data_IF_278998341539
#
_entry.id   IF_278998341539
#
_cell.length_a   1.000
_cell.length_b   1.000
_cell.length_c   1.000
_cell.angle_alpha   90.00
_cell.angle_beta   90.00
_cell.angle_gamma   90.00
#
_symmetry.space_group_name_H-M   'P 1'
#
loop_
_entity.id
_entity.type
_entity.pdbx_description
1 polymer ?
#
# COMPACT_ATOMS: atom_id res chain seq x y z
N UNK A 1 -6.33 23.90 -12.97
CA UNK A 1 -7.04 23.03 -11.58
C UNK A 1 -6.19 22.05 -12.00
N UNK A 2 -4.95 21.79 -12.01
CA UNK A 2 -4.22 20.46 -12.36
C UNK A 2 -4.88 19.41 -11.30
N UNK A 3 -5.89 18.42 -12.14
CA UNK A 3 -6.16 17.16 -11.81
C UNK A 3 -4.88 16.44 -10.78
N UNK A 4 -5.16 16.64 -10.03
CA UNK A 4 -3.92 16.44 -9.04
C UNK A 4 -3.65 14.23 -8.69
N UNK A 5 -3.10 13.98 -9.44
CA UNK A 5 -2.80 12.59 -9.43
C UNK A 5 -1.44 12.40 -8.18
N UNK A 6 -1.89 11.86 -7.68
CA UNK A 6 -1.44 11.34 -6.29
C UNK A 6 -0.49 9.46 -6.38
N UNK A 7 0.95 9.94 -6.66
CA UNK A 7 1.76 8.51 -6.51
C UNK A 7 1.70 7.64 -5.46
N UNK A 8 1.52 6.74 -5.62
CA UNK A 8 1.21 6.01 -4.07
C UNK A 8 2.18 4.67 -4.30
N UNK A 9 2.77 3.80 -3.06
CA UNK A 9 3.50 2.52 -2.75
C UNK A 9 2.89 1.37 -2.36
N UNK A 10 3.13 0.61 -2.49
CA UNK A 10 2.51 -0.46 -1.80
C UNK A 10 3.74 -1.16 -0.70
N UNK A 11 3.30 -1.36 0.41
CA UNK A 11 4.29 -2.01 1.25
C UNK A 11 3.53 -3.46 1.72
N UNK A 12 3.91 -4.57 2.22
CA UNK A 12 4.15 -5.53 2.87
C UNK A 12 4.43 -5.26 4.34
N UNK A 13 3.37 -5.95 5.27
CA UNK A 13 4.06 -5.76 6.98
C UNK A 13 3.57 -6.70 7.63
N UNK A 14 4.54 -7.25 8.43
CA UNK A 14 3.52 -8.27 9.56
C UNK A 14 3.01 -7.73 10.73
N UNK A 15 1.85 -8.26 10.71
CA UNK A 15 1.15 -7.97 12.32
C UNK A 15 0.66 -9.14 12.66
N UNK A 16 1.11 -9.71 14.17
CA UNK A 16 1.26 -10.53 14.42
C UNK A 16 1.91 -11.67 13.38
N UNK A 17 1.09 -13.24 13.33
CA UNK A 17 1.27 -14.02 12.49
C UNK A 17 0.42 -13.95 10.89
N UNK A 18 0.23 -12.72 10.97
CA UNK A 18 -0.40 -12.14 9.49
C UNK A 18 0.52 -11.13 8.61
N UNK A 19 0.06 -11.02 7.44
CA UNK A 19 0.84 -9.91 6.57
C UNK A 19 0.05 -9.39 6.26
N UNK A 20 -0.34 -7.50 6.40
CA UNK A 20 -0.79 -6.94 5.69
C UNK A 20 -0.47 -6.05 4.36
N UNK A 21 -1.04 -6.05 3.70
CA UNK A 21 -1.02 -4.98 2.61
C UNK A 21 -1.30 -3.55 2.79
N UNK A 22 0.02 -2.72 2.79
CA UNK A 22 -0.45 -0.95 3.43
C UNK A 22 -0.02 -0.31 1.62
N UNK A 23 -0.97 0.26 0.96
CA UNK A 23 -0.83 1.46 0.45
C UNK A 23 -0.96 2.42 0.88
N UNK A 24 0.29 3.58 0.35
CA UNK A 24 0.41 4.88 1.06
C UNK A 24 0.95 5.84 -0.14
N UNK A 25 1.03 7.12 0.23
CA UNK A 25 1.60 7.75 -0.78
C UNK A 25 2.74 8.10 -0.74
N UNK A 26 3.99 7.56 -1.82
CA UNK A 26 5.09 7.49 -2.35
C UNK A 26 5.92 8.48 -1.00
N UNK A 27 5.38 9.71 -0.96
CA UNK A 27 6.29 10.50 -0.39
C UNK A 27 5.71 11.25 0.95
N UNK A 28 5.02 10.20 1.69
CA UNK A 28 4.84 9.90 2.92
C UNK A 28 5.35 8.95 3.99
N UNK A 29 5.97 9.35 5.27
CA UNK A 29 6.00 7.97 5.93
C UNK A 29 5.07 7.41 6.42
N UNK A 30 4.95 6.63 6.67
CA UNK A 30 4.30 5.07 7.15
C UNK A 30 4.17 5.26 8.76
N UNK A 31 3.80 5.92 9.25
CA UNK A 31 3.53 5.20 11.21
C UNK A 31 3.52 3.86 11.15
N UNK A 32 4.44 3.64 11.59
CA UNK A 32 4.05 2.11 12.43
C UNK A 32 3.58 1.62 13.76
N UNK A 33 3.97 2.80 14.69
CA UNK A 33 2.98 3.10 15.42
C UNK A 33 1.63 3.26 15.47
N UNK A 34 1.15 4.84 14.99
CA UNK A 34 -0.23 5.07 14.52
C UNK A 34 -0.76 3.53 13.85
N UNK A 35 0.03 2.11 12.92
CA UNK A 35 -1.03 1.56 12.26
C UNK A 35 -0.84 0.30 13.24
N UNK A 36 -0.01 -0.06 14.03
CA UNK A 36 -0.59 -0.72 15.35
C UNK A 36 -1.08 -0.81 15.95
N UNK A 37 -1.52 0.36 16.20
CA UNK A 37 -2.82 1.00 17.16
C UNK A 37 -4.09 0.65 16.53
N UNK A 38 -3.86 1.03 14.84
CA UNK A 38 -5.10 0.78 14.27
C UNK A 38 -5.59 -0.45 14.02
N UNK A 39 -5.21 -1.42 13.73
CA UNK A 39 -4.94 -2.94 13.64
C UNK A 39 -4.95 -3.55 14.82
N UNK A 40 -4.44 -3.26 15.67
CA UNK A 40 -4.52 -3.87 17.12
C UNK A 40 -3.79 -4.83 17.34
N UNK A 41 -2.08 -4.22 17.54
CA UNK A 41 -1.29 -5.75 18.00
C UNK A 41 0.52 -5.05 17.13
N UNK A 42 1.39 -6.48 18.00
CA UNK A 42 2.63 -5.26 17.15
C UNK A 42 2.59 -5.19 15.29
N UNK A 43 3.19 -4.63 14.37
CA UNK A 43 3.59 -4.42 13.70
C UNK A 43 4.80 -3.76 13.18
N UNK A 44 5.44 -4.79 12.37
CA UNK A 44 7.04 -4.92 11.77
C UNK A 44 6.78 -4.78 10.43
N UNK A 45 8.06 -3.85 9.83
CA UNK A 45 8.34 -4.25 8.47
C UNK A 45 8.96 -5.32 8.58
N UNK A 46 8.00 -6.00 7.18
CA UNK A 46 8.98 -7.38 6.66
C UNK A 46 9.71 -6.72 5.13
N UNK A 47 10.89 -7.24 4.79
CA UNK A 47 11.23 -7.04 3.99
C UNK A 47 10.25 -8.57 2.94
N UNK A 48 9.58 -8.34 2.13
CA UNK A 48 8.85 -9.47 1.73
C UNK A 48 9.44 -9.84 0.36
N UNK A 49 9.69 -10.87 -0.07
CA UNK A 49 10.61 -10.90 -0.76
C UNK A 49 9.82 -11.09 -2.36
N UNK A 50 10.69 -11.06 -3.32
CA UNK A 50 10.31 -10.08 -4.89
C UNK A 50 8.84 -11.64 -5.37
N UNK A 51 9.05 -12.49 -5.01
CA UNK A 51 8.10 -13.84 -5.02
C UNK A 51 6.48 -13.33 -4.47
N UNK A 52 6.79 -12.87 -3.45
CA UNK A 52 5.67 -12.31 -2.80
C UNK A 52 4.74 -11.14 -3.38
N UNK A 53 5.67 -10.28 -4.09
CA UNK A 53 4.75 -9.32 -4.71
C UNK A 53 4.58 -9.29 -6.49
N UNK A 54 5.41 -11.09 -6.61
CA UNK A 54 4.65 -10.64 -8.02
C UNK A 54 4.46 -12.28 -8.07
N UNK A 55 4.30 -13.33 -7.39
CA UNK A 55 2.99 -14.56 -8.01
C UNK A 55 1.70 -14.58 -7.69
N UNK A 56 1.34 -13.55 -7.43
CA UNK A 56 -0.39 -13.34 -6.88
C UNK A 56 -0.53 -13.00 -8.32
N UNK A 57 -2.13 -12.93 -8.86
CA UNK A 57 -2.57 -12.82 -10.18
C UNK A 57 -3.70 -11.42 -9.49
N UNK A 58 -4.03 -10.93 -9.91
CA UNK A 58 -4.95 -9.85 -9.22
C UNK A 58 -6.38 -10.44 -8.75
N UNK A 59 -6.68 -10.67 -7.29
CA UNK A 59 -7.65 -10.89 -6.45
C UNK A 59 -7.23 -12.43 -6.07
N UNK A 60 -5.88 -12.99 -5.95
CA UNK A 60 -5.32 -13.64 -5.53
C UNK A 60 -4.71 -13.48 -4.03
N UNK A 61 -4.59 -12.11 -3.59
CA UNK A 61 -4.13 -11.80 -2.57
C UNK A 61 -4.72 -12.15 -1.29
N UNK A 62 -4.88 -12.70 -0.55
CA UNK A 62 -5.66 -13.03 0.71
C UNK A 62 -5.37 -12.10 2.01
N UNK A 63 -4.02 -11.42 1.82
CA UNK A 63 -3.95 -10.81 2.81
C UNK A 63 -4.97 -9.09 2.96
N UNK A 64 -5.48 -8.74 4.37
CA UNK A 64 -6.09 -7.40 4.37
C UNK A 64 -5.37 -6.59 3.95
N UNK A 65 -6.43 -5.62 3.14
CA UNK A 65 -5.54 -4.30 2.53
C UNK A 65 -5.61 -2.88 3.50
N UNK A 66 -5.11 -2.03 3.64
CA UNK A 66 -5.02 -0.83 4.56
C UNK A 66 -4.84 0.11 3.36
N UNK A 67 -5.32 0.91 3.29
CA UNK A 67 -5.30 1.98 2.13
C UNK A 67 -5.24 3.55 3.11
N UNK A 68 -4.40 4.24 2.81
CA UNK A 68 -4.32 5.60 3.53
C UNK A 68 -5.48 6.47 2.93
N UNK A 69 -6.14 7.35 4.16
CA UNK A 69 -7.26 8.15 3.73
C UNK A 69 -6.75 9.09 2.50
N UNK A 70 -5.40 9.69 2.53
CA UNK A 70 -5.21 10.49 1.53
C UNK A 70 -5.28 10.26 0.15
N UNK A 71 -4.93 8.63 -0.31
CA UNK A 71 -5.11 8.26 -1.71
C UNK A 71 -7.10 8.39 -2.24
N UNK A 72 -7.69 8.78 -0.96
CA UNK A 72 -8.79 8.63 -1.40
C UNK A 72 -9.45 9.76 -2.26
N UNK A 73 -8.48 11.21 -1.72
CA UNK A 73 -8.87 12.34 -1.97
C UNK A 73 -8.60 12.92 -3.18
N UNK A 74 -7.32 11.77 -3.84
CA UNK A 74 -6.90 12.17 -4.90
C UNK A 74 -7.93 11.72 -6.37
N UNK A 75 -8.01 12.56 -7.43
CA UNK A 75 -8.46 12.36 -8.28
C UNK A 75 -8.63 11.20 -8.95
N UNK A 76 -6.95 10.53 -9.00
CA UNK A 76 -6.33 9.70 -9.59
C UNK A 76 -5.20 8.88 -8.27
N UNK A 77 -4.84 7.60 -8.72
CA UNK A 77 -3.80 7.14 -7.53
C UNK A 77 -2.80 6.36 -9.21
N UNK A 78 -1.23 7.20 -8.98
CA UNK A 78 -0.67 6.00 -10.18
C UNK A 78 0.00 5.17 -8.90
N UNK A 79 0.19 4.31 -9.10
CA UNK A 79 0.38 2.72 -8.13
C UNK A 79 1.81 2.51 -9.27
N UNK A 80 3.13 3.04 -8.53
CA UNK A 80 4.73 2.66 -8.89
C UNK A 80 4.40 1.25 -8.36
N UNK A 81 5.04 0.47 -9.54
CA UNK A 81 5.84 -1.16 -8.75
C UNK A 81 7.30 -0.84 -9.32
N UNK A 82 8.11 -1.84 -8.33
CA UNK A 82 9.66 -1.88 -8.22
C UNK A 82 10.39 -1.51 -9.82
N UNK A 83 9.55 -2.22 -10.90
CA UNK A 83 10.12 -2.15 -12.20
C UNK A 83 9.98 -0.73 -12.68
N UNK A 84 9.28 0.14 -12.46
CA UNK A 84 8.73 2.02 -12.67
C UNK A 84 7.89 1.85 -13.36
N UNK A 85 7.04 0.69 -13.69
CA UNK A 85 5.75 0.99 -14.29
C UNK A 85 4.68 1.76 -13.66
N UNK A 86 4.26 2.43 -13.79
CA UNK A 86 2.97 3.42 -13.61
C UNK A 86 1.62 2.93 -14.23
N UNK A 87 1.18 2.31 -12.95
CA UNK A 87 -0.64 2.08 -13.49
C UNK A 87 -1.23 2.41 -13.06
N UNK A 88 -2.18 3.86 -13.69
CA UNK A 88 -3.14 5.10 -12.94
C UNK A 88 -4.77 4.12 -12.95
N UNK A 89 -4.96 4.57 -11.49
CA UNK A 89 -6.47 4.31 -11.32
C UNK A 89 -7.11 5.46 -10.61
N UNK A 90 -8.41 5.70 -11.67
CA UNK A 90 -8.84 6.93 -11.54
C UNK A 90 -9.95 6.57 -10.30
N UNK A 91 -9.88 7.91 -9.30
CA UNK A 91 -11.10 7.90 -8.72
C UNK A 91 -12.30 8.52 -9.17
N UNK A 92 -13.44 7.48 -9.41
CA UNK A 92 -14.70 8.00 -10.24
C UNK A 92 -15.64 8.67 -8.52
#
# INVERSE_FOLDING_TARGET
MESGSTTARALIVAHDARKLHVIAPQDCLVDLFALARHVGGAVRVERAEPLEFVASAPGTYEHPLILDDRLLRADAIDLNNEAGHITRVDAR
#
